data_IF_429437011042
#
_entry.id   IF_429437011042
#
_cell.length_a   1.000
_cell.length_b   1.000
_cell.length_c   1.000
_cell.angle_alpha   90.00
_cell.angle_beta   90.00
_cell.angle_gamma   90.00
#
_symmetry.space_group_name_H-M   'P 1'
#
loop_
_entity.id
_entity.type
_entity.pdbx_description
1 polymer ?
#
# COMPACT_ATOMS: atom_id res chain seq x y z
N UNK A 1 4.50 1.23 12.59
CA UNK A 1 2.81 2.08 13.44
C UNK A 1 3.40 2.45 14.44
N UNK A 2 3.87 4.06 14.51
CA UNK A 2 3.35 5.49 15.08
C UNK A 2 1.70 5.14 15.25
N UNK A 3 0.54 4.91 16.20
CA UNK A 3 -0.54 4.64 16.24
C UNK A 3 -1.92 5.60 15.53
N UNK A 4 -1.10 6.79 15.56
CA UNK A 4 -1.34 8.36 14.97
C UNK A 4 -1.85 8.93 13.65
N UNK A 5 -1.06 7.91 13.25
CA UNK A 5 -1.24 8.52 11.52
C UNK A 5 -2.40 7.80 10.89
N UNK A 6 -2.66 6.67 11.17
CA UNK A 6 -4.20 6.01 10.77
C UNK A 6 -5.10 6.72 11.32
N UNK A 7 -5.04 6.84 12.67
CA UNK A 7 -6.13 7.33 13.83
C UNK A 7 -6.42 8.66 13.00
N UNK A 8 -5.21 9.93 12.42
CA UNK A 8 -5.69 10.75 12.05
C UNK A 8 -6.13 10.77 10.47
N UNK A 9 -5.63 10.07 9.95
CA UNK A 9 -5.94 9.54 8.16
C UNK A 9 -7.70 9.28 8.04
N UNK A 10 -8.08 7.84 9.44
CA UNK A 10 -9.42 8.00 9.39
C UNK A 10 -10.66 8.98 10.10
N UNK A 11 -10.05 10.24 10.70
CA UNK A 11 -11.03 11.25 11.16
C UNK A 11 -11.37 12.11 9.85
N UNK A 12 -10.20 12.31 9.04
CA UNK A 12 -10.30 12.95 7.63
C UNK A 12 -11.22 12.61 6.65
N UNK A 13 -11.59 11.17 6.92
CA UNK A 13 -12.03 10.65 5.64
C UNK A 13 -13.69 10.98 6.30
N UNK A 14 -13.79 10.61 7.71
CA UNK A 14 -15.32 10.73 8.01
C UNK A 14 -15.78 12.32 7.62
N UNK A 15 -15.07 13.29 8.15
CA UNK A 15 -14.95 14.81 7.45
C UNK A 15 -15.32 14.84 6.10
N UNK A 16 -14.73 13.95 5.06
CA UNK A 16 -15.25 14.23 3.48
C UNK A 16 -15.75 13.16 3.05
N UNK A 17 -15.76 11.56 2.97
CA UNK A 17 -16.37 10.89 2.16
C UNK A 17 -17.59 11.00 2.16
N UNK A 18 -18.37 10.91 3.50
CA UNK A 18 -19.96 11.33 3.23
C UNK A 18 -19.95 12.86 3.38
N UNK A 19 -20.95 13.31 2.68
CA UNK A 19 -21.08 14.95 2.32
C UNK A 19 -22.45 15.32 3.60
N UNK A 20 -23.52 13.83 4.22
CA UNK A 20 -24.00 14.43 5.14
C UNK A 20 -23.71 13.38 6.71
N UNK A 21 -23.30 14.21 7.27
CA UNK A 21 -23.38 13.62 8.80
C UNK A 21 -22.71 14.11 9.85
N UNK A 22 -23.52 14.30 11.11
CA UNK A 22 -22.39 15.15 12.34
C UNK A 22 -21.35 13.31 12.78
N UNK A 23 -21.00 13.34 12.17
CA UNK A 23 -19.80 12.09 12.80
C UNK A 23 -18.63 11.33 13.38
N UNK A 24 -17.61 12.57 12.71
CA UNK A 24 -16.63 13.27 13.22
C UNK A 24 -16.84 13.66 14.90
N UNK A 25 -17.28 14.24 15.15
CA UNK A 25 -17.70 14.54 16.33
C UNK A 25 -18.24 14.02 17.13
N UNK A 26 -18.58 12.71 17.04
CA UNK A 26 -19.37 11.49 18.02
C UNK A 26 -18.63 10.05 18.03
N UNK A 27 -17.82 10.06 16.68
CA UNK A 27 -16.90 8.69 17.03
C UNK A 27 -15.52 8.92 17.41
N UNK A 28 -14.85 9.95 16.00
CA UNK A 28 -13.55 10.47 16.26
C UNK A 28 -12.44 8.90 15.74
N UNK A 29 -11.10 9.32 15.92
CA UNK A 29 -10.42 8.61 15.52
C UNK A 29 -10.28 6.71 15.73
N UNK A 30 -10.29 6.71 17.85
CA UNK A 30 -10.43 5.47 18.16
C UNK A 30 -11.11 4.63 18.03
N UNK A 31 -12.74 4.69 17.66
CA UNK A 31 -13.51 4.02 17.26
C UNK A 31 -13.36 3.21 15.84
N UNK A 32 -12.80 4.35 15.06
CA UNK A 32 -12.13 4.00 13.61
C UNK A 32 -11.51 3.12 13.48
N UNK A 33 -10.38 3.35 13.68
CA UNK A 33 -9.67 1.85 14.20
C UNK A 33 -9.62 0.40 15.05
N UNK A 34 -10.36 0.78 16.27
CA UNK A 34 -10.87 -0.15 16.82
C UNK A 34 -11.71 -1.20 15.26
N UNK A 35 -12.42 -0.38 14.79
CA UNK A 35 -13.23 -0.88 13.65
C UNK A 35 -12.31 -1.99 12.81
N UNK A 36 -11.44 -0.53 12.30
CA UNK A 36 -10.39 -1.31 11.20
C UNK A 36 -9.32 -2.29 11.62
N UNK A 37 -9.20 -2.68 12.88
CA UNK A 37 -8.24 -3.43 13.39
C UNK A 37 -9.52 -4.59 13.36
N UNK A 38 -10.66 -4.36 13.82
CA UNK A 38 -11.69 -5.46 14.08
C UNK A 38 -11.77 -6.50 12.53
N UNK A 39 -12.15 -5.54 11.44
CA UNK A 39 -12.09 -6.16 9.82
C UNK A 39 -11.04 -6.25 9.06
N UNK A 40 -9.78 -5.75 8.89
CA UNK A 40 -8.81 -5.87 8.36
C UNK A 40 -8.22 -7.50 8.76
N UNK A 41 -8.94 -8.04 8.26
CA UNK A 41 -8.01 -9.40 7.73
C UNK A 41 -8.45 -10.44 6.89
N UNK A 42 -7.69 -10.78 6.37
CA UNK A 42 -8.37 -12.28 5.05
C UNK A 42 -9.77 -13.33 5.54
N UNK A 43 -10.91 -12.85 4.71
CA UNK A 43 -11.91 -13.67 4.77
C UNK A 43 -12.59 -14.20 3.88
N UNK A 44 -11.58 -14.54 2.20
CA UNK A 44 -12.28 -15.27 1.82
C UNK A 44 -12.10 -17.06 2.18
N UNK A 45 -13.24 -17.96 1.72
CA UNK A 45 -13.37 -19.05 2.10
C UNK A 45 -12.96 -19.81 1.02
N UNK A 46 -12.73 -21.29 0.69
CA UNK A 46 -12.78 -22.27 -0.09
C UNK A 46 -13.35 -22.08 -1.87
N UNK A 47 -14.70 -21.40 -1.56
CA UNK A 47 -15.29 -21.14 -2.32
C UNK A 47 -15.50 -20.21 -2.58
N UNK A 48 -14.97 -18.98 -2.15
CA UNK A 48 -14.65 -17.78 -2.78
C UNK A 48 -14.34 -17.70 -4.14
N UNK A 49 -15.13 -17.69 -4.83
CA UNK A 49 -14.88 -17.27 -6.47
C UNK A 49 -13.58 -16.24 -6.74
N UNK A 50 -12.21 -16.60 -7.31
CA UNK A 50 -10.98 -15.59 -7.67
C UNK A 50 -10.23 -15.70 -6.69
N UNK A 51 -10.46 -15.96 -5.14
CA UNK A 51 -10.01 -15.68 -3.97
C UNK A 51 -8.76 -16.64 -4.11
N UNK A 52 -9.04 -17.97 -4.78
CA UNK A 52 -7.54 -18.95 -5.10
C UNK A 52 -7.30 -19.27 -6.24
N UNK A 53 -6.22 -19.44 -6.33
CA UNK A 53 -4.97 -20.07 -7.54
C UNK A 53 -4.52 -21.44 -7.06
N UNK A 54 -5.26 -23.09 -6.94
CA UNK A 54 -4.71 -23.96 -6.47
C UNK A 54 -4.85 -24.20 -5.21
N UNK A 55 -3.45 -24.12 -4.24
CA UNK A 55 -3.62 -24.25 -3.07
C UNK A 55 -3.31 -23.04 -2.17
N UNK A 56 -3.05 -21.58 -3.28
CA UNK A 56 -2.68 -20.67 -2.77
C UNK A 56 -3.94 -19.48 -3.20
N UNK A 57 -4.18 -18.84 -1.76
CA UNK A 57 -4.78 -17.49 -1.05
C UNK A 57 -4.25 -16.23 -2.57
N UNK A 58 -4.75 -15.97 -3.05
CA UNK A 58 -4.27 -14.67 -3.92
C UNK A 58 -4.79 -13.61 -3.10
N UNK A 59 -3.17 -12.64 -3.52
CA UNK A 59 -3.44 -11.39 -2.58
C UNK A 59 -2.50 -10.87 -3.64
N UNK A 60 -2.74 -9.46 -3.56
CA UNK A 60 -2.06 -8.22 -4.14
C UNK A 60 -1.69 -6.96 -2.91
N UNK A 61 -0.36 -6.65 -3.21
CA UNK A 61 -0.02 -5.17 -2.51
C UNK A 61 -0.14 -4.25 -3.65
N UNK A 62 -0.53 -3.05 -3.25
CA UNK A 62 -0.72 -1.78 -4.34
C UNK A 62 -0.70 -0.45 -3.49
N UNK A 63 -0.02 0.43 -4.03
CA UNK A 63 0.26 2.07 -3.58
C UNK A 63 -1.15 2.98 -3.70
N UNK A 64 -1.51 3.64 -3.56
CA UNK A 64 -2.13 4.65 -3.73
C UNK A 64 -1.66 6.12 -3.28
N UNK A 65 -2.81 7.34 -3.19
CA UNK A 65 -2.22 8.73 -2.51
C UNK A 65 -3.72 9.18 -2.54
N UNK A 66 -4.43 9.85 -0.92
CA UNK A 66 -5.58 10.57 -0.42
C UNK A 66 -4.74 11.67 -0.31
N UNK A 67 -5.87 12.63 -1.44
CA UNK A 67 -6.25 14.09 -0.72
C UNK A 67 -6.48 14.19 0.27
N UNK A 68 -5.90 15.19 0.75
CA UNK A 68 -6.80 15.97 2.38
C UNK A 68 -7.12 16.99 2.43
N UNK A 69 -7.91 17.80 3.24
CA UNK A 69 -8.59 18.94 3.22
C UNK A 69 -7.36 20.01 3.42
N UNK A 70 -7.64 21.10 2.14
CA UNK A 70 -6.07 21.98 2.46
C UNK A 70 -6.61 22.85 3.64
N UNK A 71 -5.33 22.98 4.92
CA UNK A 71 -5.45 23.19 6.23
C UNK A 71 -3.97 23.21 6.25
N UNK A 72 -3.59 24.17 7.01
CA UNK A 72 -2.23 24.62 7.33
C UNK A 72 -1.90 23.07 8.05
N UNK A 73 -2.50 22.37 8.93
CA UNK A 73 -2.23 21.68 9.85
C UNK A 73 -1.91 19.72 8.87
N UNK A 74 -3.07 20.26 7.92
CA UNK A 74 -2.65 18.49 6.89
C UNK A 74 -1.45 19.41 6.27
N UNK A 75 -1.18 20.34 5.63
CA UNK A 75 0.10 20.66 4.82
C UNK A 75 1.25 20.30 5.92
N UNK A 76 1.47 20.71 7.03
CA UNK A 76 2.11 20.64 8.30
C UNK A 76 2.92 18.95 8.10
N UNK A 77 1.59 18.24 8.53
CA UNK A 77 1.61 16.79 8.24
C UNK A 77 2.24 16.15 7.47
N UNK A 78 1.49 16.30 6.04
CA UNK A 78 1.38 15.26 5.09
C UNK A 78 2.38 15.91 3.85
N UNK A 79 2.39 17.00 4.03
CA UNK A 79 2.80 17.77 2.64
C UNK A 79 2.09 17.60 1.51
N UNK A 80 2.87 18.04 0.57
CA UNK A 80 2.07 18.52 -1.05
C UNK A 80 3.42 17.89 -1.84
N UNK A 81 2.41 17.32 -2.83
CA UNK A 81 3.35 16.68 -4.15
C UNK A 81 4.43 18.33 -5.06
N UNK A 82 5.26 18.23 -5.42
CA UNK A 82 5.52 18.92 -6.59
C UNK A 82 4.89 18.34 -7.95
N UNK A 83 4.41 19.64 -8.52
CA UNK A 83 3.80 20.01 -9.82
C UNK A 83 4.65 20.07 -10.80
N UNK A 84 4.84 19.08 -11.67
CA UNK A 84 5.45 18.92 -13.06
C UNK A 84 5.73 20.25 -14.11
N UNK A 85 5.01 21.28 -13.34
CA UNK A 85 5.21 22.63 -14.01
C UNK A 85 5.91 23.56 -13.81
N UNK A 86 7.05 23.78 -13.29
CA UNK A 86 7.39 25.28 -12.22
C UNK A 86 7.33 24.92 -11.31
N UNK A 87 7.56 26.13 -10.45
CA UNK A 87 6.75 26.58 -8.54
C UNK A 87 6.07 26.04 -8.38
N UNK A 88 5.43 25.16 -8.87
CA UNK A 88 3.94 25.20 -8.15
C UNK A 88 3.53 23.85 -7.72
N UNK A 89 3.53 23.92 -6.28
CA UNK A 89 2.58 22.88 -5.52
C UNK A 89 1.64 22.43 -6.04
N UNK A 90 1.07 21.39 -5.25
CA UNK A 90 -0.38 20.78 -6.26
C UNK A 90 -1.44 21.56 -5.12
N UNK A 91 -2.51 21.46 -5.50
CA UNK A 91 -3.81 22.36 -4.99
C UNK A 91 -4.22 21.55 -3.37
N UNK A 92 -3.97 20.66 -3.21
CA UNK A 92 -3.96 20.05 -2.01
C UNK A 92 -2.84 18.86 -1.20
N UNK A 93 -2.59 18.87 -0.27
CA UNK A 93 -1.77 18.65 0.37
C UNK A 93 -2.10 16.94 0.09
N UNK A 94 -1.10 16.00 0.63
CA UNK A 94 -1.51 13.98 0.23
C UNK A 94 -1.18 13.20 1.29
N UNK A 95 -1.83 11.80 1.43
CA UNK A 95 -1.09 10.84 2.48
C UNK A 95 -0.80 9.64 1.24
N UNK A 96 0.41 9.26 1.40
CA UNK A 96 0.51 8.48 0.93
C UNK A 96 0.23 6.74 1.87
N UNK A 97 -0.31 6.33 0.89
CA UNK A 97 -0.87 5.11 1.41
C UNK A 97 -0.43 3.84 0.59
N UNK A 98 -0.02 2.73 1.16
CA UNK A 98 -0.32 1.23 0.61
C UNK A 98 -1.17 0.05 1.32
N UNK A 99 -1.70 -0.64 0.52
CA UNK A 99 -2.50 -1.92 1.19
C UNK A 99 -2.28 -3.38 0.89
N UNK A 100 -2.11 -4.67 1.57
CA UNK A 100 -2.51 -5.59 1.17
C UNK A 100 -3.63 -5.98 1.06
N UNK A 101 -4.58 -6.58 -0.15
CA UNK A 101 -5.83 -7.39 -0.15
C UNK A 101 -5.95 -8.73 -0.73
N UNK A 102 -7.26 -9.24 -0.30
CA UNK A 102 -7.24 -10.19 -1.11
C UNK A 102 -8.07 -10.32 -2.29
N UNK A 103 -7.06 -10.87 -3.34
CA UNK A 103 -7.62 -10.52 -4.74
C UNK A 103 -9.31 -10.84 -5.02
N UNK A 104 -9.74 -11.86 -4.84
CA UNK A 104 -11.41 -12.48 -4.94
C UNK A 104 -12.32 -11.66 -4.16
N UNK A 105 -12.09 -10.81 -2.64
CA UNK A 105 -13.05 -10.84 -1.93
C UNK A 105 -12.87 -8.92 -2.10
N UNK A 106 -11.71 -8.50 -2.82
CA UNK A 106 -10.83 -7.01 -2.62
C UNK A 106 -10.77 -6.40 -0.80
N UNK A 107 -11.13 -7.27 0.18
CA UNK A 107 -11.15 -7.15 1.57
C UNK A 107 -9.48 -7.02 1.49
N UNK A 108 -9.04 -5.70 2.27
CA UNK A 108 -8.16 -5.11 2.92
C UNK A 108 -7.68 -5.82 4.14
N UNK A 109 -6.30 -6.45 4.48
CA UNK A 109 -5.85 -7.24 5.38
C UNK A 109 -4.76 -6.57 6.32
N UNK A 110 -3.94 -5.52 5.60
CA UNK A 110 -3.03 -4.91 6.02
C UNK A 110 -3.35 -3.46 5.19
N UNK A 111 -2.77 -2.45 6.08
CA UNK A 111 -2.37 -1.08 5.14
C UNK A 111 -1.60 0.11 6.35
N UNK A 112 -1.29 0.87 5.25
CA UNK A 112 0.04 2.04 5.94
C UNK A 112 -0.33 3.04 5.64
N UNK A 113 0.22 4.08 6.30
CA UNK A 113 -0.23 5.37 5.57
C UNK A 113 0.61 6.26 6.07
N UNK A 114 0.96 7.35 5.42
CA UNK A 114 1.57 8.50 6.15
C UNK A 114 1.55 9.67 4.84
N UNK A 115 2.74 10.58 5.04
CA UNK A 115 2.71 11.67 4.71
C UNK A 115 3.37 11.42 2.88
N UNK A 116 2.99 12.61 2.05
CA UNK A 116 3.35 12.01 0.73
C UNK A 116 5.28 11.96 0.53
N UNK A 117 5.88 12.67 1.95
CA UNK A 117 7.29 12.32 1.64
C UNK A 117 7.59 11.00 1.55
N UNK A 118 6.99 10.03 2.01
CA UNK A 118 7.29 8.70 2.99
C UNK A 118 6.60 7.73 1.11
N UNK A 119 8.25 7.24 0.52
CA UNK A 119 8.34 6.09 -0.57
C UNK A 119 7.06 5.16 -0.26
N UNK A 120 6.46 4.94 -1.33
CA UNK A 120 5.31 4.05 -1.11
C UNK A 120 6.08 2.40 -0.91
N UNK A 121 7.30 2.42 -0.97
CA UNK A 121 8.18 1.10 -1.39
C UNK A 121 8.18 0.45 0.62
N UNK A 122 8.65 1.94 1.39
CA UNK A 122 8.68 2.01 2.68
C UNK A 122 7.29 1.52 3.33
N UNK A 123 6.62 1.70 3.14
CA UNK A 123 4.66 1.20 2.81
C UNK A 123 4.71 0.23 3.07
N UNK A 124 4.90 -0.40 2.05
CA UNK A 124 5.00 -1.77 1.39
C UNK A 124 5.72 -2.78 2.56
N UNK A 125 7.34 -2.24 2.82
CA UNK A 125 7.96 -3.25 3.47
C UNK A 125 7.36 -3.49 4.93
N UNK A 126 7.16 -2.62 5.31
CA UNK A 126 6.00 -2.02 6.96
C UNK A 126 5.07 -3.02 6.18
N UNK A 127 4.61 -4.10 6.07
CA UNK A 127 3.40 -4.63 5.76
C UNK A 127 4.02 -6.02 5.93
N UNK A 128 5.35 -6.49 5.17
CA UNK A 128 5.75 -7.75 5.19
C UNK A 128 5.10 -8.58 6.27
N UNK A 129 5.18 -8.14 7.91
CA UNK A 129 4.97 -9.07 8.50
C UNK A 129 3.37 -10.17 8.54
N UNK A 130 2.66 -9.35 7.62
CA UNK A 130 0.78 -9.70 7.42
C UNK A 130 1.40 -10.93 6.44
N UNK A 131 2.30 -11.39 5.83
CA UNK A 131 2.25 -12.22 5.06
C UNK A 131 2.72 -13.24 5.59
N UNK A 132 2.41 -14.92 4.79
CA UNK A 132 2.23 -15.53 5.37
C UNK A 132 2.55 -17.22 4.53
N UNK A 133 2.76 -18.07 4.72
CA UNK A 133 2.46 -19.39 3.94
C UNK A 133 1.28 -19.61 3.70
N UNK A 134 1.39 -20.05 2.42
CA UNK A 134 0.01 -19.85 1.52
C UNK A 134 -0.82 -18.95 0.92
N UNK A 135 0.24 -17.98 1.23
CA UNK A 135 -0.28 -16.57 0.24
C UNK A 135 -0.12 -16.74 -1.19
N UNK A 136 0.00 -16.55 -2.21
CA UNK A 136 0.42 -15.86 -3.79
C UNK A 136 0.46 -14.42 -3.46
N UNK A 137 1.30 -13.77 -3.49
CA UNK A 137 1.36 -12.39 -3.89
C UNK A 137 1.94 -11.86 -4.83
N UNK A 138 1.16 -10.99 -5.41
CA UNK A 138 0.83 -10.18 -7.00
C UNK A 138 1.30 -8.81 -6.55
N UNK A 139 2.47 -8.79 -7.26
CA UNK A 139 2.61 -6.99 -7.32
C UNK A 139 3.23 -6.55 -8.16
N UNK A 140 2.98 -4.86 -8.87
CA UNK A 140 3.32 -4.19 -9.60
C UNK A 140 5.14 -4.08 -9.74
N UNK A 141 5.59 -3.87 -11.22
CA UNK A 141 6.87 -3.61 -11.24
C UNK A 141 7.67 -2.57 -10.56
N UNK A 142 6.62 -1.70 -10.11
CA UNK A 142 7.26 -0.41 -8.73
C UNK A 142 7.52 -0.84 -7.84
N UNK A 143 7.01 -1.95 -7.18
CA UNK A 143 6.55 -2.76 -6.20
C UNK A 143 8.08 -3.54 -6.05
N UNK A 144 8.86 -4.16 -7.17
CA UNK A 144 10.00 -4.81 -7.55
C UNK A 144 11.10 -3.81 -6.66
N UNK A 145 12.10 -4.72 -5.97
CA UNK A 145 13.39 -4.64 -6.49
C UNK A 145 14.09 -5.58 -5.73
N UNK A 146 15.32 -6.55 -5.40
CA UNK A 146 15.61 -7.58 -5.49
C UNK A 146 15.95 -7.75 -3.34
N UNK A 147 16.19 -6.82 -3.08
CA UNK A 147 16.12 -6.45 -1.45
C UNK A 147 14.24 -6.90 -1.15
N UNK A 148 13.29 -6.52 -1.92
CA UNK A 148 12.11 -6.31 -1.34
C UNK A 148 11.39 -7.80 -2.00
N UNK A 149 11.86 -8.27 -2.63
CA UNK A 149 11.48 -9.58 -3.14
C UNK A 149 12.21 -10.67 -2.10
N UNK A 150 13.33 -10.24 -1.31
CA UNK A 150 14.28 -11.05 -0.43
C UNK A 150 13.55 -11.21 0.69
N UNK A 151 13.04 -9.89 1.07
CA UNK A 151 12.25 -9.59 2.35
C UNK A 151 10.64 -10.37 2.49
N UNK A 152 10.01 -10.03 1.28
CA UNK A 152 8.84 -10.81 1.43
C UNK A 152 8.75 -12.35 1.53
N UNK A 153 9.78 -13.16 0.53
CA UNK A 153 9.81 -14.29 0.30
C UNK A 153 10.30 -14.96 1.69
N UNK A 154 11.36 -14.42 2.86
CA UNK A 154 11.54 -14.75 3.61
C UNK A 154 10.56 -14.77 4.97
N UNK A 155 9.34 -14.39 4.38
CA UNK A 155 7.89 -14.90 5.25
C UNK A 155 7.04 -15.78 4.96
N UNK A 156 7.72 -16.68 3.86
CA UNK A 156 6.88 -17.92 3.62
C UNK A 156 6.02 -17.69 2.54
N UNK A 157 5.36 -16.64 2.52
CA UNK A 157 4.47 -16.67 1.35
C UNK A 157 5.48 -16.80 -0.05
N UNK A 158 4.77 -16.91 -1.11
CA UNK A 158 4.80 -17.22 -2.72
C UNK A 158 4.91 -15.80 -3.14
N UNK A 159 5.41 -15.60 -4.41
CA UNK A 159 5.57 -14.61 -5.14
C UNK A 159 5.47 -14.31 -6.64
N UNK A 160 4.34 -13.41 -7.17
CA UNK A 160 4.47 -13.33 -8.54
C UNK A 160 3.86 -12.35 -9.02
N UNK A 161 5.58 -11.33 -8.28
CA UNK A 161 6.13 -9.42 -9.29
C UNK A 161 6.25 -9.57 -10.17
N UNK A 162 5.36 -8.85 -11.65
CA UNK A 162 5.75 -8.31 -12.19
C UNK A 162 7.40 -7.49 -12.25
N UNK A 163 8.18 -7.47 -13.07
CA UNK A 163 9.43 -7.01 -13.41
C UNK A 163 9.58 -5.92 -14.30
N UNK A 164 10.23 -4.63 -14.35
CA UNK A 164 10.46 -3.57 -15.05
C UNK A 164 11.46 -4.38 -16.02
N UNK A 165 11.51 -3.60 -17.55
CA UNK A 165 12.80 -4.05 -18.14
C UNK A 165 13.66 -2.61 -17.68
N UNK A 166 15.38 -3.54 -17.55
CA UNK A 166 16.50 -2.50 -16.71
C UNK A 166 16.27 -1.60 -17.84
N UNK A 167 16.25 -0.39 -17.25
CA UNK A 167 16.38 1.16 -17.68
C UNK A 167 17.43 0.94 -18.64
N UNK A 168 17.65 2.11 -19.67
CA UNK A 168 18.65 2.04 -20.78
C UNK A 168 20.26 2.33 -20.13
N UNK A 169 20.62 3.03 -19.13
CA UNK A 169 22.24 2.74 -18.69
C UNK A 169 22.15 1.74 -18.21
N UNK A 170 21.18 0.61 -17.81
CA UNK A 170 21.53 -0.79 -17.68
C UNK A 170 21.71 -2.00 -18.46
N UNK A 171 21.63 -1.53 -19.62
CA UNK A 171 21.31 -2.07 -21.18
C UNK A 171 23.07 -2.05 -21.53
N UNK A 172 23.49 -0.62 -20.94
CA UNK A 172 25.42 -0.63 -21.61
C UNK A 172 26.29 -1.69 -20.91
N UNK A 173 26.21 -3.17 -20.39
CA UNK A 173 27.69 -3.87 -20.42
C UNK A 173 26.80 -4.98 -21.16
N UNK A 174 27.87 -4.80 -22.10
CA UNK A 174 28.30 -6.39 -23.20
C UNK A 174 28.95 -7.52 -21.84
N UNK A 175 27.98 -7.86 -20.74
CA UNK A 175 28.26 -8.94 -20.11
C UNK A 175 28.58 -10.67 -21.30
N UNK A 176 29.35 -11.03 -20.85
CA UNK A 176 30.15 -11.96 -21.59
C UNK A 176 29.19 -13.41 -21.64
N UNK A 177 28.60 -13.88 -22.71
CA UNK A 177 27.80 -15.10 -22.66
C UNK A 177 28.36 -16.62 -22.60
N UNK A 178 28.82 -16.88 -21.47
CA UNK A 178 29.42 -18.17 -21.36
C UNK A 178 28.39 -19.42 -20.37
N UNK A 179 27.84 -20.20 -21.23
CA UNK A 179 27.45 -21.29 -20.86
C UNK A 179 28.37 -22.61 -21.23
N UNK A 180 28.77 -23.05 -20.15
CA UNK A 180 29.57 -24.53 -20.98
C UNK A 180 28.72 -25.38 -20.32
N UNK A 181 28.74 -26.55 -20.93
CA UNK A 181 27.86 -27.82 -21.12
C UNK A 181 27.37 -28.51 -19.98
#
# INVERSE_FOLDING_TARGET
>A
MAPDRLLRYLQIKVRHLIQDHDWDSRLGAGPMETVARAVMKPVAQQETRGAWYREWLLTAVDGTTFTVPDTDDNEREFGRPGSGRGEGRTAYPQIQAACLVEVGTHAVFDARMDAYAAGEAMLIEEMFPSLRPGMLVLADRHVYSFRRWLAAAATGADLAWSVGEPGAAARATPGRRVFHR
#
